data_IF_383848119898
#
_entry.id   IF_383848119898
#
_cell.length_a   1.000
_cell.length_b   1.000
_cell.length_c   1.000
_cell.angle_alpha   90.00
_cell.angle_beta   90.00
_cell.angle_gamma   90.00
#
_symmetry.space_group_name_H-M   'P 1'
#
loop_
_entity.id
_entity.type
_entity.pdbx_description
1 polymer ?
#
# COMPACT_ATOMS: atom_id res chain seq x y z
N UNK A 1 33.15 -40.14 -9.43
CA UNK A 1 32.32 -40.18 -10.56
C UNK A 1 30.50 -40.24 -10.03
N UNK A 2 30.10 -39.33 -9.26
CA UNK A 2 28.49 -39.33 -8.60
C UNK A 2 28.21 -38.15 -9.68
N UNK A 3 27.32 -38.97 -10.81
CA UNK A 3 26.21 -38.13 -11.49
C UNK A 3 25.11 -38.12 -10.42
N UNK A 4 24.84 -36.95 -9.74
CA UNK A 4 23.58 -36.39 -9.48
C UNK A 4 22.32 -36.21 -10.46
N UNK A 5 21.87 -37.31 -10.43
CA UNK A 5 20.35 -36.98 -11.27
C UNK A 5 19.49 -36.05 -11.38
N UNK A 6 19.90 -34.58 -11.64
CA UNK A 6 18.90 -33.68 -12.19
C UNK A 6 17.39 -33.85 -12.00
N UNK A 7 16.68 -33.81 -10.98
CA UNK A 7 15.20 -33.95 -10.72
C UNK A 7 14.98 -32.72 -11.54
N UNK A 8 14.94 -32.71 -12.99
CA UNK A 8 13.83 -31.92 -13.75
C UNK A 8 12.98 -31.78 -12.43
N UNK A 9 12.42 -30.64 -12.17
CA UNK A 9 11.14 -30.12 -11.95
C UNK A 9 10.16 -30.02 -12.52
N UNK A 10 9.28 -30.79 -13.02
CA UNK A 10 8.07 -30.60 -13.91
C UNK A 10 6.83 -29.62 -13.21
N UNK A 11 7.44 -28.40 -13.09
CA UNK A 11 6.22 -27.39 -13.62
C UNK A 11 5.30 -27.36 -14.06
N UNK A 12 4.02 -28.17 -13.78
CA UNK A 12 3.03 -28.26 -15.04
C UNK A 12 2.09 -27.22 -15.04
N UNK A 13 2.32 -26.15 -16.30
CA UNK A 13 2.10 -25.06 -16.75
C UNK A 13 0.57 -25.33 -17.42
N UNK A 14 0.00 -26.41 -17.58
CA UNK A 14 -1.04 -27.09 -18.29
C UNK A 14 -2.01 -27.94 -16.97
N UNK A 15 -2.34 -26.93 -15.76
CA UNK A 15 -3.50 -27.78 -15.26
C UNK A 15 -4.78 -27.18 -15.76
N UNK A 16 -5.32 -28.22 -16.44
CA UNK A 16 -6.62 -28.45 -17.04
C UNK A 16 -7.26 -27.98 -15.67
N UNK A 17 -8.25 -26.64 -15.76
CA UNK A 17 -9.40 -26.34 -14.98
C UNK A 17 -10.25 -27.42 -14.36
N UNK A 18 -10.59 -27.08 -12.91
CA UNK A 18 -11.24 -28.59 -12.49
C UNK A 18 -12.58 -28.01 -12.93
N UNK A 19 -13.12 -27.25 -13.58
CA UNK A 19 -14.44 -26.30 -14.55
C UNK A 19 -14.47 -26.21 -15.68
N UNK A 20 -15.26 -26.38 -16.52
CA UNK A 20 -15.37 -27.13 -18.07
C UNK A 20 -15.06 -25.21 -18.80
N UNK A 21 -14.10 -25.91 -19.72
CA UNK A 21 -13.16 -25.28 -20.74
C UNK A 21 -14.18 -24.36 -21.40
N UNK A 22 -13.57 -22.84 -21.12
CA UNK A 22 -14.20 -21.86 -22.26
C UNK A 22 -13.29 -20.83 -21.69
N UNK A 23 -12.26 -20.38 -23.12
CA UNK A 23 -12.13 -19.13 -23.32
C UNK A 23 -11.23 -18.41 -22.28
N UNK A 24 -10.22 -19.15 -21.58
CA UNK A 24 -9.29 -18.90 -20.79
C UNK A 24 -7.74 -18.85 -21.06
N UNK A 25 -6.45 -18.05 -21.45
CA UNK A 25 -5.21 -18.37 -21.86
C UNK A 25 -4.70 -18.54 -20.05
N UNK A 26 -5.05 -19.90 -19.82
CA UNK A 26 -4.36 -20.00 -18.97
C UNK A 26 -2.53 -19.63 -18.32
N UNK A 27 -1.91 -19.10 -19.35
CA UNK A 27 -0.92 -18.91 -19.59
C UNK A 27 -0.57 -17.79 -18.25
N UNK A 28 0.43 -18.30 -17.72
CA UNK A 28 0.87 -17.48 -16.06
C UNK A 28 1.34 -16.20 -16.84
N UNK A 29 1.53 -15.66 -18.01
CA UNK A 29 2.39 -14.67 -18.81
C UNK A 29 1.12 -13.87 -19.49
N UNK A 30 -0.01 -13.74 -19.04
CA UNK A 30 -1.05 -13.08 -19.20
C UNK A 30 -1.18 -11.88 -17.82
N UNK A 31 -0.58 -10.40 -18.15
CA UNK A 31 -0.45 -9.78 -17.07
C UNK A 31 -2.06 -9.59 -16.22
N UNK A 32 -2.86 -9.83 -16.57
CA UNK A 32 -3.95 -9.88 -16.25
C UNK A 32 -5.00 -11.46 -17.23
N UNK A 33 -5.47 -11.83 -16.13
CA UNK A 33 -6.44 -13.28 -16.51
C UNK A 33 -7.71 -13.11 -15.73
N UNK A 34 -8.70 -12.88 -16.03
CA UNK A 34 -10.02 -12.75 -15.55
C UNK A 34 -11.27 -13.71 -16.46
N UNK A 35 -11.82 -14.98 -15.47
CA UNK A 35 -12.74 -15.69 -15.49
C UNK A 35 -14.05 -15.83 -14.23
N UNK A 36 -15.09 -15.09 -15.34
CA UNK A 36 -15.96 -15.11 -14.16
C UNK A 36 -16.50 -15.64 -13.31
N UNK A 37 -16.64 -17.12 -13.02
CA UNK A 37 -17.06 -18.07 -12.45
C UNK A 37 -15.96 -17.93 -10.67
N UNK A 38 -14.76 -18.46 -11.75
CA UNK A 38 -14.02 -18.67 -10.81
C UNK A 38 -13.39 -16.97 -9.80
N UNK A 39 -13.75 -15.74 -10.39
CA UNK A 39 -13.73 -14.86 -9.79
C UNK A 39 -15.12 -14.93 -8.47
N UNK A 40 -16.13 -15.13 -8.93
CA UNK A 40 -17.73 -15.21 -7.98
C UNK A 40 -17.18 -16.20 -6.83
N UNK A 41 -16.40 -17.42 -7.01
CA UNK A 41 -15.99 -18.46 -6.03
C UNK A 41 -14.65 -17.96 -5.09
N UNK A 42 -13.79 -17.03 -6.01
CA UNK A 42 -12.96 -16.04 -4.80
C UNK A 42 -13.70 -15.28 -4.17
N UNK A 43 -14.57 -14.56 -4.59
CA UNK A 43 -15.31 -13.56 -3.83
C UNK A 43 -15.96 -14.34 -2.50
N UNK A 44 -16.84 -15.19 -2.82
CA UNK A 44 -17.53 -16.36 -1.91
C UNK A 44 -16.52 -17.00 -0.64
N UNK A 45 -15.54 -17.38 -1.41
CA UNK A 45 -14.62 -17.94 -0.31
C UNK A 45 -13.94 -16.46 0.83
N UNK A 46 -13.26 -15.45 0.27
CA UNK A 46 -12.66 -14.34 0.92
C UNK A 46 -13.12 -13.62 1.43
N UNK A 47 -14.48 -13.28 0.97
CA UNK A 47 -15.16 -12.11 1.46
C UNK A 47 -16.73 -12.49 2.11
N UNK A 48 -17.51 -13.19 1.06
CA UNK A 48 -18.59 -13.19 1.84
C UNK A 48 -19.28 -14.38 3.14
N UNK A 49 -18.34 -15.32 2.90
CA UNK A 49 -18.00 -16.57 3.68
C UNK A 49 -16.65 -15.63 4.80
N UNK A 50 -15.26 -15.48 4.55
CA UNK A 50 -14.83 -15.15 5.51
C UNK A 50 -15.07 -13.70 6.39
N UNK A 51 -15.39 -13.26 5.75
CA UNK A 51 -15.94 -11.31 6.30
C UNK A 51 -16.50 -11.73 7.61
N UNK A 52 -18.33 -12.26 7.39
CA UNK A 52 -18.71 -12.90 8.67
C UNK A 52 -18.68 -13.79 9.93
N UNK A 53 -17.67 -14.81 8.73
CA UNK A 53 -17.28 -15.53 10.04
C UNK A 53 -16.31 -14.77 11.23
N UNK A 54 -15.22 -14.17 10.11
CA UNK A 54 -13.95 -13.72 11.35
C UNK A 54 -14.47 -12.90 12.16
N UNK A 55 -15.42 -12.13 12.10
CA UNK A 55 -16.36 -11.23 13.03
C UNK A 55 -17.36 -11.93 14.17
N UNK A 56 -18.22 -12.95 13.61
CA UNK A 56 -18.13 -13.31 14.44
C UNK A 56 -17.90 -14.36 15.62
N UNK A 57 -16.38 -14.93 14.77
CA UNK A 57 -15.49 -15.82 15.72
C UNK A 57 -14.88 -14.32 16.70
N UNK A 58 -14.12 -13.49 16.15
CA UNK A 58 -13.54 -12.38 17.27
C UNK A 58 -14.38 -11.61 18.16
N UNK A 59 -15.75 -11.46 18.16
CA UNK A 59 -16.69 -11.44 18.77
C UNK A 59 -16.56 -12.36 19.85
N UNK A 60 -16.87 -13.43 19.40
CA UNK A 60 -17.55 -14.47 20.50
C UNK A 60 -16.05 -14.66 21.45
N UNK A 61 -15.23 -14.74 20.87
CA UNK A 61 -13.69 -14.70 22.17
C UNK A 61 -13.33 -12.83 22.41
N UNK A 62 -14.09 -12.21 21.82
CA UNK A 62 -13.68 -10.74 22.55
C UNK A 62 -12.21 -9.91 22.47
N UNK A 63 -11.82 -10.19 20.83
CA UNK A 63 -10.52 -10.01 20.30
C UNK A 63 -10.70 -8.38 20.22
N UNK A 64 -9.76 -7.79 19.99
CA UNK A 64 -9.72 -6.51 19.20
C UNK A 64 -10.06 -6.32 18.19
N UNK A 65 -11.52 -5.06 17.93
CA UNK A 65 -11.74 -5.11 16.71
C UNK A 65 -12.20 -3.61 16.73
N UNK A 66 -12.65 -2.54 15.85
CA UNK A 66 -13.58 -1.55 15.23
C UNK A 66 -14.97 -1.90 15.60
N UNK A 67 -15.72 -1.26 16.46
CA UNK A 67 -16.66 -0.93 16.18
C UNK A 67 -17.69 -0.60 14.58
N UNK A 68 -18.50 -1.12 14.57
CA UNK A 68 -18.87 -0.59 12.79
C UNK A 68 -20.38 -0.80 12.86
N UNK A 69 -20.73 0.17 12.27
CA UNK A 69 -22.54 -0.08 11.94
C UNK A 69 -22.44 -0.91 10.85
N UNK A 70 -23.90 -1.48 10.54
CA UNK A 70 -24.03 -2.13 9.61
C UNK A 70 -23.57 -1.62 8.14
N UNK A 71 -23.98 -0.44 7.96
CA UNK A 71 -24.29 0.50 6.52
C UNK A 71 -21.86 0.53 5.87
N UNK A 72 -21.14 0.34 7.53
CA UNK A 72 -20.10 0.49 7.46
C UNK A 72 -19.71 -0.61 7.22
N UNK A 73 -19.77 -2.11 7.85
CA UNK A 73 -20.06 -3.63 7.74
C UNK A 73 -20.21 -3.78 5.88
N UNK A 74 -21.02 -2.85 5.30
CA UNK A 74 -21.78 -3.67 4.01
C UNK A 74 -20.48 -2.70 3.16
N UNK A 75 -20.04 -0.94 3.36
CA UNK A 75 -19.04 -0.73 3.13
C UNK A 75 -17.45 -1.08 2.46
N UNK A 76 -17.43 -1.76 3.98
CA UNK A 76 -15.71 -2.54 3.92
C UNK A 76 -15.97 -3.47 3.13
N UNK A 77 -17.18 -4.60 3.13
CA UNK A 77 -16.97 -5.46 1.95
C UNK A 77 -17.10 -5.23 0.86
N UNK A 78 -17.79 -4.32 0.17
CA UNK A 78 -17.78 -3.76 -1.08
C UNK A 78 -16.23 -2.95 -1.32
N UNK A 79 -15.28 -2.45 -0.67
CA UNK A 79 -14.41 -2.50 -0.26
C UNK A 79 -13.27 -3.38 -0.68
N UNK A 80 -13.40 -4.64 -0.34
CA UNK A 80 -12.89 -5.53 -0.03
C UNK A 80 -13.38 -6.34 -1.48
N UNK A 81 -14.43 -6.60 -2.39
CA UNK A 81 -14.91 -7.48 -3.83
C UNK A 81 -13.94 -5.82 -4.46
N UNK A 82 -13.85 -4.14 -4.92
CA UNK A 82 -12.79 -3.80 -5.36
C UNK A 82 -11.93 -4.04 -5.45
N UNK A 83 -11.23 -3.95 -4.16
CA UNK A 83 -9.67 -4.48 -4.03
C UNK A 83 -9.09 -6.11 -4.36
N UNK A 84 -10.01 -6.64 -4.74
CA UNK A 84 -10.31 -8.40 -4.83
C UNK A 84 -10.09 -8.50 -6.36
N UNK A 85 -11.10 -7.50 -7.02
CA UNK A 85 -10.96 -7.33 -8.38
C UNK A 85 -9.56 -7.23 -9.13
N UNK A 86 -9.08 -5.85 -8.31
CA UNK A 86 -7.27 -5.61 -9.06
C UNK A 86 -6.29 -7.03 -8.37
N UNK A 87 -6.80 -7.44 -7.16
CA UNK A 87 -5.60 -8.79 -6.38
C UNK A 87 -5.71 -9.93 -7.76
N UNK A 88 -7.20 -10.29 -8.10
CA UNK A 88 -7.79 -11.25 -8.65
C UNK A 88 -6.96 -11.15 -9.99
N UNK A 89 -6.89 -10.12 -10.52
CA UNK A 89 -6.81 -10.17 -12.48
C UNK A 89 -5.09 -9.90 -12.35
N UNK A 90 -4.42 -9.16 -11.29
CA UNK A 90 -2.81 -8.94 -11.31
C UNK A 90 -2.38 -9.77 -10.81
N UNK A 91 -2.86 -10.25 -9.60
CA UNK A 91 -2.50 -12.01 -9.50
C UNK A 91 -2.50 -13.23 -9.82
N UNK A 92 -2.66 -13.42 -11.14
CA UNK A 92 -3.14 -14.35 -11.96
C UNK A 92 -4.66 -15.52 -11.27
N UNK A 93 -5.38 -15.07 -10.03
CA UNK A 93 -5.77 -15.82 -9.43
C UNK A 93 -7.20 -16.40 -10.05
N UNK A 94 -7.27 -16.14 -11.58
CA UNK A 94 -8.08 -17.07 -12.47
C UNK A 94 -7.21 -18.51 -12.47
N UNK A 95 -5.53 -18.94 -12.62
CA UNK A 95 -5.04 -19.81 -12.80
C UNK A 95 -4.46 -20.75 -11.09
N UNK A 96 -4.31 -19.75 -10.15
CA UNK A 96 -3.98 -19.55 -9.15
C UNK A 96 -4.69 -20.29 -8.08
N UNK A 97 -5.92 -19.23 -8.43
CA UNK A 97 -7.14 -19.93 -7.09
C UNK A 97 -7.36 -21.13 -7.14
N UNK A 98 -7.01 -22.12 -5.61
CA UNK A 98 -7.40 -23.45 -5.20
C UNK A 98 -8.19 -23.47 -4.04
N UNK A 99 -8.32 -24.83 -3.52
CA UNK A 99 -8.18 -25.19 -2.11
C UNK A 99 -7.13 -25.03 -0.97
N UNK A 100 -6.02 -24.96 -2.03
CA UNK A 100 -4.68 -24.70 -0.85
C UNK A 100 -4.45 -23.26 -0.69
N UNK A 101 -4.82 -22.11 -1.07
CA UNK A 101 -4.95 -21.30 -1.05
C UNK A 101 -6.31 -20.32 -0.47
N UNK A 102 -7.05 -21.32 -0.20
CA UNK A 102 -8.38 -21.62 0.78
C UNK A 102 -8.14 -21.73 2.48
N UNK A 103 -7.84 -22.82 2.44
CA UNK A 103 -7.03 -23.50 3.62
C UNK A 103 -6.15 -22.74 3.98
N UNK A 104 -4.96 -22.09 4.04
CA UNK A 104 -4.22 -21.35 4.16
C UNK A 104 -5.00 -19.75 4.06
N UNK A 105 -5.57 -19.37 3.21
CA UNK A 105 -6.20 -18.41 3.45
C UNK A 105 -6.97 -18.20 5.44
N UNK A 106 -7.90 -19.40 5.97
CA UNK A 106 -8.77 -19.64 6.70
C UNK A 106 -7.73 -19.95 7.79
N UNK A 107 -6.77 -20.78 7.90
CA UNK A 107 -5.82 -20.90 8.80
C UNK A 107 -5.24 -19.43 9.02
N UNK A 108 -4.86 -18.47 8.15
CA UNK A 108 -4.10 -17.32 8.27
C UNK A 108 -4.88 -16.68 9.08
N UNK A 109 -6.35 -16.06 8.44
CA UNK A 109 -7.07 -15.24 9.07
C UNK A 109 -6.98 -15.07 10.85
N UNK A 110 -7.16 -16.44 11.19
CA UNK A 110 -6.99 -16.44 12.11
C UNK A 110 -6.18 -15.99 13.18
N UNK A 111 -4.67 -17.16 12.52
CA UNK A 111 -3.66 -16.78 13.19
C UNK A 111 -2.96 -15.64 13.25
N UNK A 112 -3.26 -15.17 12.21
CA UNK A 112 -2.78 -13.33 12.37
C UNK A 112 -4.05 -12.85 13.36
N UNK A 113 -4.93 -12.78 13.48
CA UNK A 113 -6.02 -12.02 14.47
C UNK A 113 -5.46 -12.85 15.96
N UNK A 114 -4.92 -13.63 16.10
CA UNK A 114 -4.57 -14.14 17.70
C UNK A 114 -3.10 -13.40 17.78
N UNK A 115 -2.70 -13.69 16.79
CA UNK A 115 -0.88 -13.07 17.09
C UNK A 115 -1.03 -11.19 17.24
N UNK A 116 -2.21 -10.97 16.99
CA UNK A 116 -2.21 -8.78 17.24
C UNK A 116 -3.24 -9.43 19.02
N UNK A 117 -3.79 -10.18 18.87
CA UNK A 117 -4.18 -10.42 20.92
C UNK A 117 -3.36 -10.50 21.64
N UNK A 118 -1.44 -11.21 21.38
CA UNK A 118 -0.46 -11.09 22.02
C UNK A 118 -0.10 -9.71 22.75
N UNK A 119 0.23 -9.55 24.08
CA UNK A 119 0.27 -8.89 24.81
C UNK A 119 1.37 -7.09 24.07
N UNK A 120 2.41 -8.08 23.71
CA UNK A 120 3.46 -7.37 23.33
C UNK A 120 3.21 -6.90 21.66
N UNK A 121 2.43 -7.52 21.50
CA UNK A 121 2.25 -7.03 19.38
C UNK A 121 1.02 -5.75 19.89
N UNK A 122 0.40 -5.59 20.30
CA UNK A 122 -0.57 -4.39 20.96
C UNK A 122 0.62 -3.25 21.49
N UNK A 123 1.52 -3.05 20.37
CA UNK A 123 2.63 -2.27 20.92
C UNK A 123 2.47 -1.11 18.90
N UNK A 124 2.14 0.36 19.41
CA UNK A 124 2.38 1.00 18.38
C UNK A 124 3.73 1.20 17.50
N UNK A 125 3.36 0.90 15.79
CA UNK A 125 4.61 0.86 14.92
C UNK A 125 5.05 2.00 14.80
N UNK A 126 5.04 3.23 14.93
CA UNK A 126 5.73 4.72 15.48
C UNK A 126 6.55 4.55 16.30
N UNK A 127 6.44 3.48 17.71
CA UNK A 127 7.10 3.67 18.48
C UNK A 127 7.87 2.43 19.13
N UNK A 128 8.88 2.16 17.29
CA UNK A 128 9.63 0.91 17.23
C UNK A 128 10.82 0.94 18.57
N UNK A 129 11.34 2.32 18.71
CA UNK A 129 12.71 2.46 19.72
C UNK A 129 12.04 1.77 21.17
N UNK A 130 10.42 1.90 21.87
CA UNK A 130 10.64 1.53 22.98
C UNK A 130 9.47 0.15 23.00
N UNK A 131 9.65 -0.80 21.81
CA UNK A 131 9.14 -1.73 21.68
C UNK A 131 9.57 -3.01 22.61
N UNK A 132 9.28 -4.25 23.06
CA UNK A 132 9.25 -5.03 24.39
C UNK A 132 10.03 -5.72 23.42
N UNK A 133 11.08 -6.88 23.43
CA UNK A 133 11.61 -7.61 22.83
C UNK A 133 10.93 -8.61 22.09
N UNK A 134 9.62 -9.09 22.49
CA UNK A 134 8.58 -10.03 21.99
C UNK A 134 8.11 -9.06 20.47
N UNK A 135 8.11 -8.10 20.58
CA UNK A 135 7.55 -7.45 19.11
C UNK A 135 8.48 -7.34 18.38
N UNK A 136 10.01 -7.05 18.89
CA UNK A 136 11.11 -7.00 17.97
C UNK A 136 11.67 -8.67 17.17
N UNK A 137 11.33 -9.54 18.04
CA UNK A 137 11.27 -11.10 17.69
C UNK A 137 10.01 -11.08 16.68
N UNK A 138 8.98 -10.77 16.77
CA UNK A 138 7.62 -10.91 15.83
C UNK A 138 8.15 -10.40 14.55
N UNK A 139 8.41 -8.81 14.99
CA UNK A 139 8.81 -8.28 13.24
C UNK A 139 9.77 -8.34 12.76
N UNK A 140 10.89 -8.80 13.70
CA UNK A 140 12.07 -9.50 12.21
C UNK A 140 11.55 -10.83 12.31
N UNK A 141 10.50 -11.28 12.95
CA UNK A 141 10.57 -13.04 12.14
C UNK A 141 9.51 -12.76 10.59
N UNK A 142 8.55 -11.91 11.03
CA UNK A 142 7.64 -11.47 9.64
C UNK A 142 8.74 -10.57 8.73
N UNK A 143 9.48 -10.18 8.93
CA UNK A 143 10.34 -9.75 8.06
C UNK A 143 11.53 -10.53 7.26
N UNK A 144 12.12 -11.59 8.25
CA UNK A 144 12.72 -12.09 7.36
C UNK A 144 11.89 -13.74 6.78
N UNK A 145 10.32 -14.03 7.11
CA UNK A 145 9.46 -14.82 6.56
C UNK A 145 9.26 -14.15 4.84
N UNK A 146 8.84 -12.70 5.08
CA UNK A 146 8.42 -11.89 3.81
C UNK A 146 9.59 -11.99 2.62
N UNK A 147 11.05 -11.49 3.03
CA UNK A 147 12.07 -11.51 2.43
C UNK A 147 12.31 -12.80 1.77
N UNK A 148 12.13 -14.09 2.70
CA UNK A 148 12.17 -14.98 2.24
C UNK A 148 11.22 -15.85 1.20
N UNK A 149 10.05 -15.66 1.00
CA UNK A 149 9.06 -15.86 0.12
C UNK A 149 9.08 -14.83 -1.04
N UNK A 150 9.60 -13.56 -0.72
CA UNK A 150 9.75 -12.53 -2.27
C UNK A 150 11.13 -13.38 -3.01
N UNK A 151 12.47 -13.83 -2.25
CA UNK A 151 13.31 -14.11 -2.58
C UNK A 151 13.29 -15.44 -3.78
N UNK A 152 11.82 -16.51 -2.89
CA UNK A 152 11.39 -17.54 -3.09
C UNK A 152 10.85 -17.60 -5.24
N UNK A 153 9.75 -16.38 -4.83
CA UNK A 153 8.75 -16.09 -5.64
C UNK A 153 9.80 -15.88 -7.02
N UNK A 154 11.02 -14.77 -6.65
CA UNK A 154 11.47 -14.86 -7.78
C UNK A 154 13.03 -14.97 -8.50
N UNK A 155 13.37 -16.52 -7.56
CA UNK A 155 13.68 -17.68 -8.02
C UNK A 155 12.29 -18.47 -8.90
N UNK A 156 11.14 -18.45 -8.84
CA UNK A 156 10.07 -19.14 -9.28
C UNK A 156 10.12 -18.40 -10.97
N UNK A 157 10.04 -17.09 -10.45
CA UNK A 157 9.98 -16.21 -12.30
C UNK A 157 11.31 -16.24 -12.90
N UNK A 158 12.49 -16.21 -12.17
CA UNK A 158 13.48 -16.58 -12.85
C UNK A 158 13.89 -18.32 -13.83
N UNK A 159 12.91 -19.41 -12.94
CA UNK A 159 13.45 -20.90 -13.62
C UNK A 159 12.05 -20.89 -14.45
N UNK A 160 10.88 -19.84 -14.43
CA UNK A 160 9.92 -19.99 -15.43
C UNK A 160 10.65 -19.45 -16.52
N UNK A 161 11.60 -18.01 -16.31
CA UNK A 161 11.70 -17.55 -17.99
C UNK A 161 13.11 -18.71 -18.50
N UNK A 162 13.61 -18.86 -17.95
CA UNK A 162 14.41 -19.81 -18.16
C UNK A 162 13.94 -21.25 -18.99
N UNK A 163 13.24 -22.02 -18.73
CA UNK A 163 12.55 -22.93 -19.73
C UNK A 163 11.98 -22.37 -20.80
N UNK A 164 11.74 -21.55 -20.80
CA UNK A 164 10.55 -21.28 -22.17
C UNK A 164 11.30 -20.43 -23.33
N UNK A 165 12.54 -20.48 -22.76
CA UNK A 165 13.79 -19.66 -23.94
C UNK A 165 13.45 -18.64 -24.03
N UNK A 166 12.57 -17.85 -23.27
CA UNK A 166 12.28 -16.39 -23.28
C UNK A 166 13.25 -15.55 -23.33
N UNK A 167 14.26 -15.69 -23.05
CA UNK A 167 15.75 -14.20 -22.77
C UNK A 167 15.32 -13.55 -24.38
N UNK A 168 14.72 -13.60 -25.35
CA UNK A 168 14.64 -13.78 -26.79
C UNK A 168 13.94 -12.13 -26.26
N UNK A 169 12.55 -12.32 -25.27
CA UNK A 169 11.90 -11.51 -25.14
C UNK A 169 11.54 -10.91 -23.91
N UNK A 170 12.37 -10.05 -24.02
CA UNK A 170 12.21 -8.81 -22.36
C UNK A 170 11.46 -9.05 -21.12
N UNK A 171 12.59 -8.00 -20.42
CA UNK A 171 12.90 -8.16 -18.98
C UNK A 171 11.43 -7.87 -18.14
N UNK A 172 10.36 -7.79 -19.10
CA UNK A 172 8.93 -6.98 -18.42
C UNK A 172 8.34 -7.66 -17.61
N UNK A 173 8.52 -9.23 -17.50
CA UNK A 173 7.86 -9.56 -16.29
C UNK A 173 8.75 -9.03 -14.65
N UNK A 174 10.00 -9.43 -14.90
CA UNK A 174 11.09 -8.63 -14.05
C UNK A 174 10.56 -7.51 -13.58
N UNK A 175 10.43 -6.53 -14.90
CA UNK A 175 9.82 -5.00 -14.26
C UNK A 175 8.94 -5.04 -13.71
N UNK A 176 7.46 -6.08 -13.91
CA UNK A 176 6.32 -6.41 -13.49
C UNK A 176 6.64 -6.58 -11.78
N UNK A 177 7.41 -7.15 -11.82
CA UNK A 177 7.27 -8.12 -10.46
C UNK A 177 7.91 -6.73 -9.61
N UNK A 178 9.31 -6.16 -9.86
CA UNK A 178 9.93 -5.69 -9.08
C UNK A 178 8.93 -3.96 -9.10
N UNK A 179 8.57 -3.54 -9.81
CA UNK A 179 7.47 -2.35 -10.26
C UNK A 179 6.40 -2.29 -8.81
N UNK A 180 5.66 -3.51 -9.03
CA UNK A 180 4.51 -4.10 -7.42
C UNK A 180 5.56 -4.05 -6.13
N UNK A 181 6.72 -4.32 -6.01
CA UNK A 181 7.16 -4.16 -4.89
C UNK A 181 7.96 -2.50 -4.28
N UNK A 182 8.00 -2.07 -5.42
CA UNK A 182 8.28 -0.35 -5.94
C UNK A 182 6.51 0.34 -4.94
N UNK A 183 5.67 0.08 -5.32
CA UNK A 183 4.50 0.60 -4.93
C UNK A 183 4.24 0.90 -3.60
N UNK A 184 4.79 0.66 -2.45
CA UNK A 184 4.57 0.63 -1.15
C UNK A 184 5.22 1.64 -1.02
N UNK A 185 6.74 1.56 -1.03
CA UNK A 185 7.69 2.67 -1.17
C UNK A 185 6.99 4.00 -1.70
N UNK A 186 7.06 3.78 -2.94
CA UNK A 186 6.35 5.16 -3.88
C UNK A 186 5.36 5.41 -2.87
N UNK A 187 4.05 4.89 -2.53
CA UNK A 187 3.15 5.32 -1.13
C UNK A 187 3.58 6.17 -0.02
N UNK A 188 4.27 5.32 0.33
CA UNK A 188 5.06 5.97 1.62
C UNK A 188 5.37 7.10 0.87
N UNK A 189 6.26 7.23 0.25
CA UNK A 189 7.23 8.71 -0.24
C UNK A 189 6.60 9.58 -0.20
N UNK A 190 5.67 9.43 -1.14
CA UNK A 190 4.20 10.38 -1.29
C UNK A 190 3.46 10.92 0.02
N UNK A 191 3.08 9.83 0.31
CA UNK A 191 2.47 10.43 1.77
C UNK A 191 3.28 11.33 3.12
N UNK A 192 4.48 10.62 2.55
CA UNK A 192 5.74 11.67 3.47
C UNK A 192 5.73 13.05 2.94
N UNK A 193 5.77 12.97 1.28
CA UNK A 193 5.93 14.50 1.25
C UNK A 193 4.70 14.58 1.35
N UNK A 194 3.19 14.85 1.54
CA UNK A 194 2.12 15.17 1.67
C UNK A 194 1.76 15.55 2.68
N UNK A 195 2.42 14.82 3.94
CA UNK A 195 2.70 15.08 5.55
C UNK A 195 3.23 16.47 5.43
N UNK A 196 4.67 16.75 4.82
CA UNK A 196 5.65 17.50 5.01
C UNK A 196 4.80 19.02 4.76
N UNK A 197 3.87 19.04 3.27
CA UNK A 197 3.31 19.65 2.63
C UNK A 197 2.26 20.38 3.45
N UNK A 198 1.33 19.33 4.26
CA UNK A 198 0.59 19.59 5.48
C UNK A 198 0.79 20.18 6.43
N UNK A 199 2.09 19.73 6.90
CA UNK A 199 2.44 20.05 8.24
C UNK A 199 3.47 21.56 8.21
N UNK A 200 4.17 21.51 7.64
CA UNK A 200 5.25 22.52 6.73
C UNK A 200 5.30 23.45 5.83
N UNK A 201 4.35 23.12 4.58
CA UNK A 201 4.31 24.00 3.50
C UNK A 201 5.84 23.95 2.37
N UNK A 202 6.33 22.64 3.01
CA UNK A 202 7.87 22.77 2.48
C UNK A 202 8.13 23.15 0.73
N UNK A 203 6.68 22.07 0.20
CA UNK A 203 7.09 22.32 -1.61
C UNK A 203 6.43 23.58 -1.98
N UNK A 204 5.41 24.28 -0.52
CA UNK A 204 5.08 25.58 -1.42
C UNK A 204 6.17 26.86 -1.38
N UNK A 205 6.74 26.45 -0.01
CA UNK A 205 8.32 27.23 0.13
C UNK A 205 9.36 27.51 -0.80
N UNK A 206 9.42 26.11 -1.19
CA UNK A 206 10.39 25.48 -2.54
C UNK A 206 10.04 26.65 -4.08
N UNK A 207 8.88 26.26 -4.00
CA UNK A 207 7.78 27.03 -5.34
C UNK A 207 8.51 28.28 -5.04
N UNK A 208 7.98 29.05 -4.33
CA UNK A 208 7.77 30.25 -4.23
C UNK A 208 9.21 30.80 -3.94
N UNK A 209 10.16 30.21 -3.38
CA UNK A 209 11.51 30.81 -3.55
C UNK A 209 12.04 30.61 -5.02
N UNK A 210 11.64 29.91 -5.81
CA UNK A 210 12.04 29.84 -7.14
C UNK A 210 11.87 30.62 -7.91
N UNK A 211 10.34 30.94 -8.21
CA UNK A 211 9.47 31.98 -8.30
C UNK A 211 10.11 33.26 -8.14
N UNK A 212 10.58 33.90 -6.82
CA UNK A 212 10.95 34.81 -6.55
C UNK A 212 12.28 35.07 -7.08
N UNK A 213 13.12 34.36 -7.48
CA UNK A 213 14.99 33.87 -7.78
C UNK A 213 14.29 34.20 -9.55
N UNK A 214 13.83 34.21 -10.07
CA UNK A 214 12.94 34.52 -11.52
C UNK A 214 12.70 35.67 -11.70
N UNK A 215 11.37 35.96 -10.81
CA UNK A 215 11.22 37.38 -10.85
C UNK A 215 12.36 38.32 -10.86
N UNK A 216 13.55 38.24 -9.73
CA UNK A 216 14.39 39.42 -9.40
C UNK A 216 15.00 39.29 -10.54
N UNK A 217 15.17 38.23 -10.87
CA UNK A 217 16.31 38.11 -12.73
C UNK A 217 15.67 39.30 -13.75
N UNK A 218 14.39 39.21 -13.91
CA UNK A 218 13.50 39.84 -14.86
C UNK A 218 13.51 41.46 -14.74
N UNK A 219 13.62 41.95 -13.48
CA UNK A 219 13.81 43.15 -12.47
C UNK A 219 14.75 44.46 -13.09
N UNK A 220 15.99 43.60 -13.68
CA UNK A 220 17.19 44.18 -13.46
C UNK A 220 17.67 44.43 -14.88
N UNK A 221 17.02 45.54 -15.78
CA UNK A 221 17.86 46.22 -16.22
C UNK A 221 17.81 47.92 -15.57
N UNK A 222 19.41 47.80 -15.80
CA UNK A 222 19.54 49.57 -14.76
C UNK A 222 19.51 50.65 -16.39
N UNK A 223 18.10 51.05 -16.03
CA UNK A 223 18.10 52.87 -16.73
C UNK A 223 19.06 53.56 -16.21
N UNK A 224 19.88 54.70 -17.36
CA UNK A 224 20.59 55.66 -16.91
C UNK A 224 19.86 56.84 -15.96
N UNK A 225 20.58 57.17 -15.10
CA UNK A 225 20.28 58.27 -14.28
C UNK A 225 20.25 59.28 -14.77
N UNK A 226 18.78 60.34 -14.52
CA UNK A 226 18.58 61.10 -14.78
C UNK A 226 18.44 62.17 -13.31
N UNK A 227 18.95 62.75 -13.08
CA UNK A 227 18.63 63.65 -11.81
C UNK A 227 17.35 64.70 -12.54
N UNK A 228 16.62 64.62 -11.60
CA UNK A 228 15.09 65.57 -11.61
C UNK A 228 13.62 64.74 -12.40
N UNK A 229 13.09 63.97 -11.45
CA UNK A 229 11.70 64.87 -11.33
C UNK A 229 10.99 63.44 -9.83
N UNK A 230 10.77 64.08 -9.06
CA UNK A 230 9.67 63.30 -7.85
C UNK A 230 8.68 63.76 -8.13
N UNK A 231 7.83 62.66 -8.59
CA UNK A 231 6.25 62.86 -8.65
C UNK A 231 5.42 61.15 -8.61
N UNK A 232 4.42 61.03 -7.63
CA UNK A 232 4.07 60.06 -6.97
C UNK A 232 3.56 59.01 -7.63
N UNK A 233 3.88 58.42 -8.92
CA UNK A 233 3.93 56.87 -9.87
C UNK A 233 5.07 56.56 -8.69
N UNK A 234 5.93 56.90 -8.47
CA UNK A 234 7.10 55.84 -7.66
C UNK A 234 6.73 55.68 -6.34
N UNK A 235 5.94 56.20 -5.90
CA UNK A 235 5.58 55.83 -4.29
C UNK A 235 4.37 54.66 -4.59
N UNK A 236 3.88 54.86 -5.56
CA UNK A 236 2.86 53.61 -6.20
C UNK A 236 3.29 51.97 -6.40
N UNK A 237 3.86 52.62 -6.71
CA UNK A 237 5.30 51.46 -7.80
C UNK A 237 5.85 50.82 -6.60
N UNK A 238 6.54 51.32 -5.54
CA UNK A 238 7.11 51.04 -4.43
C UNK A 238 6.23 50.33 -3.95
N UNK A 239 5.03 51.16 -3.22
CA UNK A 239 4.03 50.16 -2.58
C UNK A 239 3.14 49.06 -2.89
N UNK A 240 3.26 48.85 -4.45
CA UNK A 240 2.89 47.46 -5.22
C UNK A 240 3.94 46.87 -5.27
N UNK A 241 5.34 47.29 -5.34
CA UNK A 241 6.66 46.26 -4.94
C UNK A 241 6.39 45.86 -3.80
N UNK A 242 6.39 46.82 -2.96
CA UNK A 242 6.26 46.37 -1.01
C UNK A 242 5.53 45.44 -0.78
N UNK A 243 4.13 45.74 -1.22
CA UNK A 243 2.74 44.75 -0.94
C UNK A 243 3.19 43.57 -1.10
N UNK A 244 4.15 43.33 -2.49
CA UNK A 244 4.56 42.21 -2.75
C UNK A 244 5.36 41.50 -2.10
N UNK A 245 6.81 42.02 -1.12
CA UNK A 245 7.59 41.90 -0.62
C UNK A 245 6.88 40.98 0.95
N UNK A 246 5.58 41.64 1.54
CA UNK A 246 5.18 41.35 2.29
C UNK A 246 4.56 40.10 2.71
N UNK A 247 4.99 38.93 2.27
CA UNK A 247 4.05 37.60 2.33
C UNK A 247 4.69 36.60 2.87
N UNK A 248 4.41 36.62 4.29
CA UNK A 248 4.76 35.34 5.49
C UNK A 248 4.82 34.19 4.57
N UNK A 249 6.08 33.58 5.24
CA UNK A 249 5.96 32.64 4.57
C UNK A 249 4.83 31.68 4.86
N UNK A 250 4.48 30.60 4.29
CA UNK A 250 2.86 30.16 3.90
C UNK A 250 2.75 29.71 5.27
N UNK A 251 1.20 29.56 5.94
CA UNK A 251 0.99 28.93 7.12
C UNK A 251 1.06 27.37 6.97
N UNK A 252 1.16 26.62 7.79
CA UNK A 252 0.82 25.20 7.88
C UNK A 252 -0.89 25.00 7.47
N UNK A 253 -1.56 24.00 7.00
CA UNK A 253 -2.67 24.17 6.81
C UNK A 253 -2.97 23.76 8.42
N UNK A 254 -4.48 24.10 8.73
CA UNK A 254 -5.05 23.85 9.78
C UNK A 254 -4.78 22.65 10.51
N UNK A 255 -5.39 21.38 9.66
CA UNK A 255 -5.16 20.24 10.25
C UNK A 255 -4.03 19.60 10.13
N UNK A 256 -3.56 18.66 11.29
CA UNK A 256 -2.05 18.59 11.23
C UNK A 256 -2.57 16.93 11.21
N UNK A 257 -1.64 16.57 9.62
CA UNK A 257 -1.42 14.99 8.96
C UNK A 257 -0.72 14.05 9.57
N UNK A 258 -1.02 13.09 10.10
CA UNK A 258 -0.04 11.68 10.37
C UNK A 258 -0.38 10.31 9.53
N UNK A 259 1.04 9.60 9.63
CA UNK A 259 0.97 8.72 8.26
C UNK A 259 0.28 7.76 9.42
N UNK A 260 -0.26 6.59 9.38
CA UNK A 260 -1.15 5.68 9.41
C UNK A 260 -1.15 4.37 8.77
N UNK A 261 0.12 3.45 8.24
CA UNK A 261 -0.06 2.35 7.79
C UNK A 261 -0.47 1.30 8.16
N UNK A 262 -1.46 0.62 7.61
CA UNK A 262 -2.26 -0.10 7.78
C UNK A 262 -1.42 -1.77 7.34
N UNK A 263 -1.79 -2.93 7.77
CA UNK A 263 -0.97 -3.87 7.16
C UNK A 263 -1.37 -4.35 6.05
N UNK A 264 -2.64 -4.31 6.09
CA UNK A 264 -3.42 -4.78 4.33
C UNK A 264 -3.20 -3.91 3.56
N UNK A 265 -2.36 -2.66 3.35
CA UNK A 265 -1.72 -1.96 2.36
C UNK A 265 -0.61 -2.78 2.02
N UNK A 266 0.13 -3.11 2.57
CA UNK A 266 1.56 -4.03 2.43
C UNK A 266 1.08 -5.63 1.73
N UNK A 267 0.04 -6.40 2.46
CA UNK A 267 -0.64 -7.21 2.55
C UNK A 267 -1.23 -7.64 1.09
N UNK A 268 -2.13 -6.57 0.66
CA UNK A 268 -2.58 -6.52 -0.86
C UNK A 268 -1.82 -6.20 -1.77
N UNK A 269 -0.57 -5.44 -1.77
CA UNK A 269 0.60 -5.43 -2.67
C UNK A 269 1.43 -6.70 -3.02
N UNK A 270 1.64 -7.34 -1.69
CA UNK A 270 2.35 -8.90 -1.49
C UNK A 270 1.87 -9.79 -2.19
N UNK A 271 -0.09 -9.74 -2.49
CA UNK A 271 -0.53 -10.66 -2.83
C UNK A 271 -0.99 -10.96 -4.33
N UNK A 272 -0.03 -9.38 -5.03
CA UNK A 272 0.16 -10.03 -6.22
C UNK A 272 1.76 -10.74 -6.85
N UNK A 273 2.09 -10.92 -5.72
CA UNK A 273 3.28 -12.08 -6.30
C UNK A 273 3.27 -13.42 -5.88
N UNK A 274 2.22 -14.13 -5.11
CA UNK A 274 1.74 -15.37 -5.51
C UNK A 274 1.13 -15.65 -6.63
N UNK A 275 1.37 -15.34 -7.78
CA UNK A 275 0.92 -16.06 -8.91
C UNK A 275 1.45 -17.04 -9.77
N UNK A 276 2.03 -17.81 -9.05
CA UNK A 276 2.74 -19.26 -9.17
C UNK A 276 1.69 -20.48 -9.13
N UNK A 277 1.64 -21.40 -10.07
CA UNK A 277 0.91 -22.46 -9.40
C UNK A 277 2.03 -23.85 -9.25
N UNK A 278 2.35 -23.20 -7.85
CA UNK A 278 3.53 -23.86 -6.86
C UNK A 278 2.39 -24.14 -5.35
N UNK A 279 2.37 -25.15 -4.51
CA UNK A 279 1.68 -25.22 -3.51
C UNK A 279 2.42 -24.07 -2.44
N UNK A 280 3.63 -23.72 -2.25
CA UNK A 280 4.29 -22.96 -1.21
C UNK A 280 4.09 -21.53 -2.15
N UNK A 281 3.63 -20.81 -3.21
CA UNK A 281 2.75 -19.91 -3.40
C UNK A 281 1.48 -20.20 -3.27
N UNK A 282 0.79 -20.88 -3.45
CA UNK A 282 -0.66 -20.69 -3.19
C UNK A 282 -0.85 -20.54 -1.41
N UNK A 283 0.08 -21.39 -0.39
CA UNK A 283 0.09 -21.14 0.73
C UNK A 283 0.26 -19.78 0.90
N UNK A 284 1.21 -19.05 0.48
CA UNK A 284 1.97 -17.57 0.34
C UNK A 284 0.50 -16.86 0.08
N UNK A 285 -0.24 -17.34 -1.23
CA UNK A 285 -1.28 -16.50 -1.56
C UNK A 285 -2.52 -16.59 -0.80
N UNK A 286 -2.77 -17.45 0.14
CA UNK A 286 -3.65 -17.57 1.17
C UNK A 286 -2.86 -16.82 2.40
N UNK A 287 -2.22 -16.46 2.55
CA UNK A 287 -1.38 -15.93 3.96
C UNK A 287 -1.67 -14.39 3.64
N UNK A 288 -1.02 -14.25 2.72
CA UNK A 288 -1.49 -12.96 1.96
C UNK A 288 -2.78 -12.20 1.85
N UNK A 289 -3.68 -13.16 1.37
CA UNK A 289 -5.05 -12.66 1.43
C UNK A 289 -5.95 -12.61 2.70
N UNK A 290 -5.15 -13.44 3.37
CA UNK A 290 -5.94 -13.35 4.78
C UNK A 290 -5.18 -11.98 5.55
N UNK A 291 -4.34 -11.87 5.78
CA UNK A 291 -3.99 -10.84 6.33
C UNK A 291 -4.40 -9.43 5.80
N UNK A 292 -4.64 -9.25 4.23
CA UNK A 292 -5.28 -8.20 3.31
C UNK A 292 -6.35 -7.95 4.25
N UNK A 293 -7.31 -9.05 3.74
CA UNK A 293 -8.85 -9.53 4.14
C UNK A 293 -9.16 -9.12 5.84
N UNK A 294 -8.16 -9.50 6.70
CA UNK A 294 -8.19 -9.32 8.39
C UNK A 294 -8.15 -7.43 8.36
N UNK A 295 -7.37 -6.69 8.05
CA UNK A 295 -7.15 -5.59 7.85
C UNK A 295 -8.37 -4.68 7.53
N UNK A 296 -9.06 -5.14 6.82
CA UNK A 296 -10.24 -4.24 5.88
C UNK A 296 -11.65 -4.39 6.92
N UNK A 297 -11.23 -6.05 6.96
CA UNK A 297 -12.52 -6.58 7.59
C UNK A 297 -12.40 -6.02 9.17
N UNK A 298 -11.72 -6.12 10.07
CA UNK A 298 -11.28 -5.36 11.33
C UNK A 298 -11.64 -4.02 11.61
N UNK A 299 -10.57 -3.42 11.05
CA UNK A 299 -10.12 -1.94 11.08
C UNK A 299 -11.05 -1.36 9.76
N UNK A 300 -10.31 -1.40 8.80
CA UNK A 300 -11.56 -0.90 7.57
C UNK A 300 -10.59 -0.43 6.22
N UNK A 301 -10.99 -0.04 5.42
CA UNK A 301 -9.99 0.64 4.56
C UNK A 301 -9.57 1.94 4.29
N UNK A 302 -8.99 2.08 5.61
CA UNK A 302 -8.70 3.25 5.89
C UNK A 302 -7.54 4.10 5.21
N UNK A 303 -7.36 5.64 5.44
CA UNK A 303 -6.53 6.24 4.52
C UNK A 303 -5.08 5.84 5.35
N UNK A 304 -3.83 6.01 4.34
CA UNK A 304 -2.20 5.94 4.50
C UNK A 304 -2.24 6.93 5.52
N UNK A 305 -3.10 8.12 5.51
CA UNK A 305 -2.96 9.40 6.27
C UNK A 305 -4.36 9.99 7.25
N UNK A 306 -3.90 10.29 8.25
CA UNK A 306 -4.75 10.34 9.11
C UNK A 306 -4.70 12.13 9.44
N UNK A 307 -6.25 13.10 9.21
CA UNK A 307 -6.03 14.03 9.70
C UNK A 307 -6.73 14.36 10.81
N UNK A 308 -5.79 15.36 11.64
CA UNK A 308 -6.19 15.56 13.25
C UNK A 308 -6.59 17.26 13.15
N UNK A 309 -7.57 17.46 13.37
CA UNK A 309 -7.44 19.02 14.07
C UNK A 309 -7.20 19.43 14.85
N UNK A 310 -6.03 20.15 14.96
CA UNK A 310 -5.54 20.40 16.49
C UNK A 310 -6.41 21.87 16.87
N UNK A 311 -7.20 20.87 17.54
CA UNK A 311 -8.03 22.06 18.70
C UNK A 311 -6.97 22.76 19.49
N UNK A 312 -6.76 23.85 19.39
CA UNK A 312 -6.03 24.94 20.08
C UNK A 312 -7.24 25.24 21.36
N UNK A 313 -7.34 24.47 22.09
CA UNK A 313 -7.66 25.09 23.41
C UNK A 313 -7.20 26.55 23.60
N UNK A 314 -7.93 27.30 23.29
CA UNK A 314 -8.02 28.87 24.02
C UNK A 314 -8.26 28.52 25.24
N UNK A 315 -7.48 28.70 26.12
CA UNK A 315 -7.96 28.81 27.42
C UNK A 315 -7.75 30.19 28.17
N UNK A 316 -9.35 30.08 27.67
CA UNK A 316 -9.85 31.44 28.36
C UNK A 316 -9.35 31.38 29.54
N UNK A 317 -8.85 32.68 29.66
CA UNK A 317 -8.80 32.56 31.19
C UNK A 317 -10.20 32.99 31.60
N UNK A 318 -10.38 32.22 32.69
CA UNK A 318 -11.02 32.49 33.77
C UNK A 318 -11.08 33.63 34.52
N UNK A 319 -12.39 34.31 34.07
CA UNK A 319 -12.44 36.02 35.05
C UNK A 319 -12.23 35.38 36.15
N UNK A 320 -11.48 36.18 37.08
CA UNK A 320 -11.41 37.09 38.40
C UNK A 320 -12.66 36.38 39.02
#
# INVERSE_FOLDING_TARGET
MYIMSEKTFLVNLTQESPFPIGLTSNSPWEFYSFEPLTYIYFNISFVIIAYPLYRIVVGFFNWELNDKTPIKHFSDMLALVRYNFIVFVLGGYTATFNWITILSFYIAIFAYGLLAEIPFAKTSLPRWRYWPIGMWNLFITAFCAVLTMAGFHIYLAIGLMEKNKFREKDDIFIAWYLGCLSIPLILMILAYITKQEQNTRILTRCYLKVVRVFTRHHNYQPLPTNENEQTENQQQQTEDEERLIINPDPEPYREFASIHPHHWQIFYTLAFFTRFNHPVSQIAGGITLAIYTQGVGAYGPDNYLSEKIIIIQNAIPAES
#
